data_IF_459762112935
#
_entry.id   IF_459762112935
#
_cell.length_a   1.000
_cell.length_b   1.000
_cell.length_c   1.000
_cell.angle_alpha   90.00
_cell.angle_beta   90.00
_cell.angle_gamma   90.00
#
_symmetry.space_group_name_H-M   'P 1'
#
loop_
_entity.id
_entity.type
_entity.pdbx_description
1 polymer ?
#
# COMPACT_ATOMS: atom_id res chain seq x y z
N UNK A 1 -6.83 1.49 -1.47
CA UNK A 1 -8.50 1.27 -2.05
C UNK A 1 -9.26 1.83 -0.51
N UNK A 2 -9.75 3.15 -1.55
CA UNK A 2 -11.09 3.62 -0.73
C UNK A 2 -12.20 2.97 0.02
N UNK A 3 -12.20 3.07 0.88
CA UNK A 3 -13.43 2.40 1.72
C UNK A 3 -13.53 0.85 2.12
N UNK A 4 -11.84 0.29 2.27
CA UNK A 4 -11.17 -0.61 3.00
C UNK A 4 -11.98 -1.20 4.24
N UNK A 5 -12.87 -0.52 5.09
CA UNK A 5 -13.50 -0.97 6.44
C UNK A 5 -14.91 -1.39 6.30
N UNK A 6 -15.38 -1.16 4.72
CA UNK A 6 -17.20 -1.36 4.97
C UNK A 6 -16.89 -2.88 3.85
N UNK A 7 -15.72 -3.30 3.15
CA UNK A 7 -15.07 -4.23 2.50
C UNK A 7 -14.95 -5.85 3.56
N UNK A 8 -15.06 -6.96 2.72
CA UNK A 8 -14.89 -8.00 3.64
C UNK A 8 -13.02 -8.19 3.75
N UNK A 9 -12.72 -8.67 4.80
CA UNK A 9 -11.25 -9.01 4.72
C UNK A 9 -10.52 -9.53 3.14
N UNK A 10 -11.40 -10.97 3.07
CA UNK A 10 -10.88 -11.68 1.51
C UNK A 10 -11.03 -10.46 0.39
N UNK A 11 -11.98 -9.80 0.41
CA UNK A 11 -11.98 -9.28 -1.05
C UNK A 11 -11.13 -8.57 -1.06
N UNK A 12 -10.39 -7.81 0.02
CA UNK A 12 -9.22 -6.75 0.47
C UNK A 12 -7.84 -7.21 0.30
N UNK A 13 -8.07 -8.57 0.63
CA UNK A 13 -6.34 -9.33 0.26
C UNK A 13 -6.68 -9.63 -1.56
N UNK A 14 -7.36 -10.26 -1.66
CA UNK A 14 -7.50 -10.42 -2.59
C UNK A 14 -7.23 -9.42 -4.10
N UNK A 15 -8.01 -7.87 -3.91
CA UNK A 15 -7.56 -6.53 -4.88
C UNK A 15 -6.23 -6.54 -4.64
N UNK A 16 -5.55 -6.71 -3.54
CA UNK A 16 -3.84 -6.41 -2.83
C UNK A 16 -3.11 -7.91 -3.94
N UNK A 17 -3.54 -8.54 -3.77
CA UNK A 17 -2.68 -10.47 -4.25
C UNK A 17 -2.00 -10.70 -2.79
N UNK A 18 -2.85 -10.37 -2.14
CA UNK A 18 -1.83 -10.43 -0.59
C UNK A 18 -2.14 -11.99 -0.21
N UNK A 19 -1.26 -12.58 0.04
CA UNK A 19 -1.36 -13.70 1.35
C UNK A 19 -1.29 -13.46 2.95
N UNK A 20 -2.57 -13.52 3.08
CA UNK A 20 -2.82 -13.44 4.53
C UNK A 20 -1.42 -13.99 5.58
N UNK A 21 -1.12 -14.88 5.53
CA UNK A 21 0.09 -15.18 5.86
C UNK A 21 1.55 -14.93 5.87
N UNK A 22 1.93 -14.95 5.00
CA UNK A 22 3.37 -14.39 4.67
C UNK A 22 3.03 -12.72 4.07
N UNK A 23 2.37 -12.06 3.62
CA UNK A 23 2.58 -10.51 3.27
C UNK A 23 2.27 -10.58 2.00
N UNK A 24 2.72 -9.42 1.28
CA UNK A 24 3.52 -8.79 0.40
C UNK A 24 4.75 -9.40 -0.05
N UNK A 25 5.23 -10.13 -0.86
CA UNK A 25 6.35 -10.35 -1.35
C UNK A 25 7.49 -8.80 -1.95
N UNK A 26 8.70 -8.85 -1.90
CA UNK A 26 9.45 -7.46 -2.17
C UNK A 26 9.08 -6.90 -3.59
N UNK A 27 8.98 -7.73 -4.74
CA UNK A 27 8.23 -7.59 -5.68
C UNK A 27 7.22 -6.67 -5.91
N UNK A 28 6.53 -7.20 -5.07
CA UNK A 28 4.37 -6.39 -5.18
C UNK A 28 4.78 -5.54 -4.39
N UNK A 29 5.62 -5.08 -2.88
CA UNK A 29 5.65 -4.09 -2.68
C UNK A 29 6.18 -3.28 -3.70
N UNK A 30 7.50 -3.20 -4.19
CA UNK A 30 8.31 -2.57 -5.38
C UNK A 30 7.12 -2.12 -6.33
N UNK A 31 6.02 -2.90 -6.95
CA UNK A 31 5.41 -2.77 -7.83
C UNK A 31 4.03 -1.19 -7.36
N UNK A 32 3.38 -1.95 -6.11
CA UNK A 32 3.01 -0.95 -5.38
C UNK A 32 3.41 0.22 -4.64
N UNK A 33 4.31 0.41 -4.44
CA UNK A 33 5.32 1.77 -4.52
C UNK A 33 5.57 2.46 -5.83
N UNK A 34 5.22 2.03 -6.81
CA UNK A 34 5.29 2.66 -8.14
C UNK A 34 4.17 3.58 -8.55
N UNK A 35 2.75 2.65 -8.00
CA UNK A 35 1.36 3.10 -7.75
C UNK A 35 0.83 4.00 -7.17
N UNK A 36 1.19 3.40 -5.75
CA UNK A 36 0.28 4.67 -4.47
C UNK A 36 1.43 5.68 -4.25
N UNK A 37 2.96 4.98 -4.36
CA UNK A 37 3.82 6.39 -4.22
C UNK A 37 4.28 5.36 -2.71
N UNK A 38 5.84 6.48 -2.19
CA UNK A 38 5.85 6.40 -0.90
C UNK A 38 5.03 6.63 0.07
N UNK A 39 5.11 5.58 1.36
CA UNK A 39 4.23 6.04 2.23
C UNK A 39 4.40 7.04 3.30
N UNK A 40 3.99 8.77 3.25
CA UNK A 40 4.75 9.63 3.71
C UNK A 40 4.04 10.88 3.77
N UNK A 41 3.60 12.27 4.48
CA UNK A 41 2.93 13.19 3.92
C UNK A 41 4.23 13.76 3.80
N UNK A 42 4.00 14.22 2.34
CA UNK A 42 5.05 15.34 1.55
C UNK A 42 5.05 16.72 2.57
N UNK A 43 5.54 16.65 4.09
CA UNK A 43 5.42 17.66 4.74
C UNK A 43 7.03 17.96 5.06
N UNK A 44 7.36 18.35 4.04
CA UNK A 44 8.70 19.10 4.31
C UNK A 44 8.77 19.91 2.87
N UNK A 45 8.25 21.32 3.29
CA UNK A 45 8.54 22.17 2.03
C UNK A 45 9.88 22.91 2.21
N UNK A 46 10.48 22.49 3.54
CA UNK A 46 11.91 23.08 4.07
C UNK A 46 12.88 22.16 4.27
N UNK A 47 12.86 21.00 3.66
CA UNK A 47 14.09 20.32 4.51
C UNK A 47 14.92 20.79 3.33
N UNK A 48 15.36 21.37 2.21
CA UNK A 48 16.28 21.78 1.88
C UNK A 48 16.45 23.64 1.82
N UNK A 49 17.44 23.77 3.07
CA UNK A 49 18.08 25.23 2.54
C UNK A 49 19.23 24.88 1.77
#
# INVERSE_FOLDING_TARGET
MNDAYARSVFEVLEAFGVDPTKGLTDFQVADNAKIYGRNGTSSCFWCFK
#
